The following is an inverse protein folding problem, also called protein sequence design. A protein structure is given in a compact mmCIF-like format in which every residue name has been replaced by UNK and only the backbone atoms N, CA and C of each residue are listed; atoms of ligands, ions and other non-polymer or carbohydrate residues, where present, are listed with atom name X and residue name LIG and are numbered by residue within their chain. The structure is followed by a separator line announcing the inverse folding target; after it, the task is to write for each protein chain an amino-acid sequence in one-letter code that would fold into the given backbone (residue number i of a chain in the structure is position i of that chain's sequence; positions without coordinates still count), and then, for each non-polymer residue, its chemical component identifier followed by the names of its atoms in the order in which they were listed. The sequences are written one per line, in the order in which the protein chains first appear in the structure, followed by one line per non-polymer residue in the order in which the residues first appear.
data_IF_497188530322
#
_entry.id   IF_497188530322
#
_cell.length_a   1.000
_cell.length_b   1.000
_cell.length_c   1.000
_cell.angle_alpha   90.00
_cell.angle_beta   90.00
_cell.angle_gamma   90.00
#
_symmetry.space_group_name_H-M   'P 1'
#
loop_
_entity.id
_entity.type
_entity.pdbx_description
1 polymer ?
#
# COMPACT_ATOMS: atom_id res chain seq x y z
N UNK A 1 -3.03 -2.80 -23.82
CA UNK A 1 -2.38 -2.23 -23.79
C UNK A 1 -1.04 -2.02 -25.18
N UNK A 2 -0.87 -1.43 -25.89
CA UNK A 2 0.34 -1.62 -26.99
C UNK A 2 1.53 -1.74 -26.20
N UNK A 3 2.12 -3.13 -26.05
CA UNK A 3 3.31 -2.94 -25.04
C UNK A 3 4.04 -2.10 -25.74
N UNK A 4 4.04 -1.95 -26.98
CA UNK A 4 5.40 -0.65 -27.80
C UNK A 4 5.30 0.65 -27.41
N UNK A 5 4.37 0.98 -26.32
CA UNK A 5 4.18 2.06 -25.89
C UNK A 5 4.94 2.36 -24.37
N UNK A 6 4.83 1.05 -23.65
CA UNK A 6 5.62 0.84 -22.43
C UNK A 6 6.81 0.67 -22.49
N UNK A 7 7.49 0.00 -23.65
CA UNK A 7 8.94 -0.35 -24.18
C UNK A 7 9.89 0.89 -23.88
N UNK A 8 11.07 0.97 -23.18
CA UNK A 8 11.76 1.52 -23.25
C UNK A 8 12.76 2.08 -24.56
N UNK A 9 12.87 3.14 -24.84
CA UNK A 9 13.47 3.48 -26.37
C UNK A 9 14.76 3.32 -26.25
N UNK A 10 15.39 3.39 -27.21
CA UNK A 10 16.80 3.28 -27.11
C UNK A 10 17.58 4.57 -26.55
N UNK A 11 16.79 6.09 -26.63
CA UNK A 11 17.62 7.18 -26.26
C UNK A 11 17.17 6.88 -24.23
N UNK A 12 16.17 5.94 -24.02
CA UNK A 12 15.86 6.01 -22.45
C UNK A 12 17.01 5.15 -21.78
N UNK A 13 17.43 3.84 -23.08
CA UNK A 13 18.37 3.24 -22.36
C UNK A 13 19.45 3.85 -22.16
N UNK A 14 20.10 4.59 -23.32
CA UNK A 14 21.18 5.70 -23.51
C UNK A 14 21.49 6.57 -21.75
N UNK A 15 20.31 7.18 -21.73
CA UNK A 15 20.05 7.87 -20.67
C UNK A 15 20.77 7.72 -19.49
N UNK A 16 20.58 5.97 -19.06
CA UNK A 16 20.87 4.88 -18.05
C UNK A 16 22.53 4.56 -18.49
N UNK A 17 22.41 3.90 -19.45
CA UNK A 17 23.92 3.12 -20.03
C UNK A 17 24.60 4.17 -21.01
N UNK A 18 25.62 4.86 -21.01
CA UNK A 18 26.26 5.80 -21.24
C UNK A 18 26.86 5.62 -22.11
N UNK A 19 26.95 4.56 -23.15
CA UNK A 19 27.88 3.75 -24.22
C UNK A 19 28.43 4.79 -25.21
N UNK A 20 27.18 5.27 -25.70
CA UNK A 20 27.91 6.74 -26.49
C UNK A 20 29.12 7.54 -26.41
N UNK A 21 28.53 7.96 -25.02
CA UNK A 21 29.65 9.31 -23.99
C UNK A 21 30.95 8.27 -23.51
N UNK A 22 31.21 7.09 -22.99
CA UNK A 22 31.94 6.16 -22.64
C UNK A 22 33.28 5.86 -23.29
N UNK A 23 32.27 4.92 -24.58
CA UNK A 23 32.74 4.38 -24.96
C UNK A 23 33.38 4.58 -27.04
N UNK A 24 32.58 6.36 -27.09
CA UNK A 24 32.53 6.97 -28.49
C UNK A 24 32.23 5.48 -29.67
N UNK A 25 30.98 4.82 -29.36
CA UNK A 25 30.52 4.01 -30.02
C UNK A 25 29.13 4.25 -30.53
N UNK A 26 28.09 4.41 -31.50
CA UNK A 26 27.06 4.95 -32.30
C UNK A 26 26.08 3.95 -32.08
N UNK A 27 26.64 2.36 -31.97
CA UNK A 27 25.41 1.40 -31.81
C UNK A 27 25.69 0.38 -30.98
N UNK A 28 24.93 0.10 -30.41
CA UNK A 28 25.16 -1.18 -28.89
C UNK A 28 25.98 -2.18 -29.24
N UNK A 29 24.91 -2.57 -30.23
CA UNK A 29 25.47 -3.74 -30.74
C UNK A 29 27.13 -4.64 -30.89
N UNK A 30 27.43 -2.77 -31.10
CA UNK A 30 29.34 -2.20 -31.54
C UNK A 30 29.85 -2.97 -30.01
N UNK A 31 29.55 -2.84 -29.07
CA UNK A 31 29.68 -2.72 -27.76
C UNK A 31 30.10 -4.21 -27.23
N UNK A 32 31.27 -4.38 -26.28
CA UNK A 32 31.53 -5.73 -26.01
C UNK A 32 30.49 -5.87 -24.28
N UNK A 33 29.80 -7.06 -24.51
CA UNK A 33 29.45 -6.89 -23.30
C UNK A 33 29.82 -6.40 -21.83
N UNK A 34 31.06 -6.70 -21.11
CA UNK A 34 32.15 -6.64 -20.67
C UNK A 34 32.29 -5.33 -20.44
N UNK A 35 32.27 -4.24 -21.34
CA UNK A 35 32.53 -2.85 -21.31
C UNK A 35 31.54 -2.24 -20.68
N UNK A 36 30.16 -2.47 -21.61
CA UNK A 36 28.74 -2.16 -20.76
C UNK A 36 28.57 -2.75 -19.72
N UNK A 37 28.97 -3.72 -18.77
CA UNK A 37 28.59 -3.61 -17.50
C UNK A 37 29.89 -2.96 -16.82
N UNK A 38 31.03 -2.82 -17.18
CA UNK A 38 31.87 -1.79 -15.79
C UNK A 38 31.13 -0.52 -16.42
N UNK A 39 30.64 0.38 -17.36
CA UNK A 39 29.97 1.25 -17.42
C UNK A 39 29.11 1.72 -17.05
N UNK A 40 28.26 0.66 -16.61
CA UNK A 40 26.75 0.90 -16.01
C UNK A 40 27.21 0.65 -14.90
N UNK A 41 28.28 0.27 -14.17
CA UNK A 41 28.44 -0.19 -13.05
C UNK A 41 29.00 1.09 -12.10
N UNK A 42 30.03 1.89 -13.15
CA UNK A 42 30.43 3.06 -12.58
C UNK A 42 29.56 4.15 -12.22
N UNK A 43 28.25 4.03 -12.96
CA UNK A 43 27.71 5.05 -13.00
C UNK A 43 26.10 4.56 -12.40
N UNK A 44 25.88 4.13 -11.90
CA UNK A 44 24.97 3.17 -10.75
C UNK A 44 25.32 3.62 -8.92
N UNK A 45 24.40 4.48 -8.34
CA UNK A 45 24.56 4.52 -6.89
C UNK A 45 25.68 3.87 -6.40
N UNK A 46 26.22 4.25 -5.40
CA UNK A 46 26.98 3.87 -3.95
C UNK A 46 25.79 3.32 -2.97
N UNK A 47 25.29 2.36 -2.63
CA UNK A 47 24.54 1.67 -1.97
C UNK A 47 24.77 2.31 -0.54
N UNK A 48 25.36 2.52 -0.18
CA UNK A 48 25.36 3.11 1.14
C UNK A 48 25.29 4.65 1.28
N UNK A 49 25.71 5.95 0.34
CA UNK A 49 25.27 6.80 0.05
C UNK A 49 23.86 6.70 0.16
N UNK A 50 22.97 6.12 -0.40
CA UNK A 50 21.14 6.50 -0.94
C UNK A 50 20.75 4.87 0.31
N UNK A 51 21.59 4.78 1.43
CA UNK A 51 20.52 4.07 2.37
C UNK A 51 19.97 2.86 1.72
N UNK A 52 20.58 2.21 0.54
CA UNK A 52 19.92 1.37 -0.35
C UNK A 52 19.95 -0.15 0.48
N UNK A 53 20.69 -0.41 1.06
CA UNK A 53 20.20 -1.85 2.01
C UNK A 53 19.90 -1.59 3.35
N UNK A 54 19.60 -0.60 3.73
CA UNK A 54 18.40 -0.34 4.47
C UNK A 54 17.51 -0.01 4.86
N UNK A 55 16.22 -0.60 5.91
CA UNK A 55 15.28 -0.86 6.30
C UNK A 55 14.44 0.49 6.49
N UNK A 56 15.22 1.65 6.85
CA UNK A 56 14.54 3.15 6.53
C UNK A 56 14.81 3.81 5.49
N UNK A 57 15.27 3.65 4.43
CA UNK A 57 15.38 3.17 3.47
C UNK A 57 13.71 4.77 2.91
N UNK A 58 14.28 5.63 2.13
CA UNK A 58 13.20 6.55 1.71
C UNK A 58 13.43 7.54 0.32
N UNK A 59 12.93 6.94 -0.61
CA UNK A 59 13.04 7.36 -2.12
C UNK A 59 12.00 8.75 -2.32
N UNK A 60 11.59 9.31 -1.72
CA UNK A 60 11.51 10.89 -1.75
C UNK A 60 12.33 12.05 -2.26
N UNK A 61 13.46 11.82 -1.55
CA UNK A 61 14.84 12.27 -2.29
C UNK A 61 15.35 12.21 -3.86
N UNK A 62 14.65 11.24 -4.07
CA UNK A 62 15.59 10.33 -5.82
C UNK A 62 13.97 10.24 -6.65
N UNK A 63 15.00 10.90 -7.72
CA UNK A 63 13.74 11.10 -8.61
C UNK A 63 13.28 9.59 -9.19
N UNK A 64 12.35 9.48 -10.04
CA UNK A 64 12.07 8.42 -10.62
C UNK A 64 13.25 7.57 -11.40
N UNK A 65 13.79 8.54 -12.08
CA UNK A 65 15.24 7.80 -13.26
C UNK A 65 16.60 7.74 -12.22
N UNK A 66 16.49 8.51 -10.99
CA UNK A 66 17.74 7.31 -9.98
C UNK A 66 16.70 6.51 -9.50
N UNK A 67 15.54 6.20 -9.35
CA UNK A 67 14.89 5.19 -8.58
C UNK A 67 15.83 3.86 -9.76
N UNK A 68 15.58 4.03 -10.78
CA UNK A 68 15.43 2.93 -12.00
C UNK A 68 17.28 2.59 -12.40
N UNK A 69 18.50 3.72 -11.97
CA UNK A 69 19.58 2.75 -11.19
C UNK A 69 19.70 2.01 -10.17
N UNK A 70 18.97 2.79 -9.04
CA UNK A 70 18.92 2.15 -7.59
C UNK A 70 18.68 0.48 -7.83
N UNK A 71 17.50 0.81 -8.65
CA UNK A 71 16.89 -0.75 -9.07
C UNK A 71 17.72 -1.48 -9.63
N UNK A 72 18.41 -1.46 -10.33
CA UNK A 72 19.58 -1.86 -10.99
C UNK A 72 20.72 -2.02 -10.58
N UNK A 73 21.09 -1.54 -9.43
CA UNK A 73 22.43 -1.37 -8.39
C UNK A 73 21.98 -2.54 -7.53
N UNK A 74 20.72 -2.88 -7.14
CA UNK A 74 20.26 -3.99 -6.51
C UNK A 74 20.38 -5.42 -6.85
N UNK A 75 20.12 -5.70 -8.50
CA UNK A 75 20.61 -6.79 -9.19
C UNK A 75 22.41 -7.09 -9.25
N UNK A 76 23.01 -6.04 -9.45
CA UNK A 76 24.49 -5.95 -8.85
C UNK A 76 24.95 -6.72 -7.84
N UNK A 77 24.45 -6.13 -6.93
CA UNK A 77 24.59 -6.27 -5.51
C UNK A 77 23.84 -7.88 -5.20
N UNK A 78 22.84 -8.94 -5.90
CA UNK A 78 22.66 -10.19 -5.43
C UNK A 78 23.64 -10.68 -6.82
N UNK A 79 24.70 -10.04 -7.44
CA UNK A 79 25.51 -10.73 -8.74
C UNK A 79 24.83 -11.66 -9.29
N UNK A 80 23.73 -11.13 -10.33
CA UNK A 80 22.89 -12.45 -11.09
C UNK A 80 23.46 -12.26 -12.25
N UNK A 81 23.82 -10.58 -12.76
CA UNK A 81 24.34 -9.85 -14.02
C UNK A 81 25.59 -10.97 -14.59
N UNK A 82 26.44 -11.52 -13.55
CA UNK A 82 27.87 -12.34 -13.74
C UNK A 82 26.96 -13.97 -13.61
N UNK A 83 26.38 -14.47 -13.17
CA UNK A 83 26.21 -15.46 -12.38
C UNK A 83 25.29 -15.89 -13.58
N UNK A 84 24.27 -15.45 -14.18
CA UNK A 84 23.03 -16.20 -15.03
C UNK A 84 23.18 -15.15 -16.24
N UNK A 85 24.94 -14.14 -16.73
CA UNK A 85 24.74 -13.88 -17.62
C UNK A 85 24.25 -12.83 -18.32
N UNK A 86 23.18 -12.11 -17.12
CA UNK A 86 21.87 -11.10 -17.56
C UNK A 86 23.25 -10.00 -19.11
N UNK A 87 22.46 -9.85 -20.23
CA UNK A 87 22.90 -8.48 -20.92
C UNK A 87 22.37 -7.69 -20.18
N UNK A 88 23.25 -6.55 -20.03
CA UNK A 88 23.34 -5.55 -19.41
C UNK A 88 22.31 -4.45 -19.82
N UNK A 89 22.23 -4.43 -20.97
CA UNK A 89 21.17 -3.55 -22.10
C UNK A 89 19.49 -3.80 -21.69
N UNK A 90 19.71 -5.69 -21.36
CA UNK A 90 18.08 -6.04 -21.27
C UNK A 90 17.91 -5.64 -19.87
N UNK A 91 18.79 -5.76 -19.24
CA UNK A 91 18.17 -5.75 -17.72
C UNK A 91 18.16 -4.08 -17.76
N UNK A 92 18.30 -3.07 -18.11
CA UNK A 92 18.20 -1.27 -18.62
C UNK A 92 17.09 -1.52 -18.97
N UNK A 93 16.87 -1.90 -19.91
CA UNK A 93 15.51 -1.87 -20.93
C UNK A 93 14.61 -2.71 -20.19
N UNK A 94 14.75 -3.29 -19.63
CA UNK A 94 13.36 -3.93 -18.84
C UNK A 94 13.08 -3.20 -17.57
N UNK A 95 13.91 -2.75 -16.56
CA UNK A 95 14.17 -1.86 -15.75
C UNK A 95 13.32 -0.88 -15.84
N UNK A 96 13.79 0.05 -16.83
CA UNK A 96 13.14 0.91 -17.71
C UNK A 96 11.50 0.75 -17.83
N UNK A 97 11.55 -0.33 -18.77
CA UNK A 97 9.99 -0.85 -19.42
C UNK A 97 8.98 -1.03 -18.17
N UNK A 98 9.26 -1.90 -17.00
CA UNK A 98 8.48 -2.05 -15.81
C UNK A 98 8.11 -0.38 -15.12
N UNK A 99 9.27 0.46 -15.12
CA UNK A 99 8.45 1.93 -14.78
C UNK A 99 7.61 2.22 -15.43
N UNK A 100 7.99 2.37 -16.43
CA UNK A 100 6.72 2.72 -17.82
C UNK A 100 5.84 2.09 -17.50
N UNK A 101 5.21 0.56 -17.20
CA UNK A 101 4.38 0.17 -17.44
C UNK A 101 3.59 0.33 -15.96
N UNK A 102 3.93 0.93 -15.13
CA UNK A 102 2.90 1.20 -13.95
C UNK A 102 2.55 3.09 -13.88
N UNK A 103 1.21 2.83 -13.28
CA UNK A 103 0.56 4.32 -14.30
C UNK A 103 0.88 5.24 -12.98
N UNK A 104 0.15 6.84 -13.37
CA UNK A 104 0.20 7.90 -12.63
C UNK A 104 -1.06 8.09 -12.00
N UNK A 105 -0.82 6.86 -11.06
CA UNK A 105 -1.67 6.98 -9.77
C UNK A 105 -1.53 7.32 -8.47
N UNK A 106 -2.48 7.56 -7.97
CA UNK A 106 -2.03 8.25 -6.28
C UNK A 106 -0.68 7.75 -5.54
N UNK A 107 -0.72 6.47 -5.21
CA UNK A 107 -0.03 5.35 -4.10
C UNK A 107 0.57 4.32 -5.02
N UNK A 108 -0.17 3.65 -5.89
CA UNK A 108 0.15 2.36 -6.45
C UNK A 108 0.99 2.43 -7.89
N UNK A 109 1.66 2.93 -7.90
CA UNK A 109 2.57 3.64 -8.88
C UNK A 109 4.02 3.26 -8.82
N UNK A 110 5.16 3.57 -9.44
CA UNK A 110 6.51 3.08 -9.33
C UNK A 110 7.25 3.38 -8.32
N UNK A 111 6.76 4.28 -7.72
CA UNK A 111 7.67 4.84 -6.43
C UNK A 111 7.28 3.22 -5.28
N UNK A 112 5.72 2.90 -5.17
CA UNK A 112 5.41 2.14 -4.48
C UNK A 112 6.08 0.48 -4.81
N UNK A 113 6.32 0.33 -6.47
CA UNK A 113 6.99 -1.10 -6.34
C UNK A 113 8.30 -0.94 -6.57
N UNK A 114 8.76 -0.17 -6.65
CA UNK A 114 10.44 0.13 -6.42
C UNK A 114 10.87 0.01 -4.82
N UNK A 115 9.78 0.35 -4.18
CA UNK A 115 10.21 0.53 -2.30
C UNK A 115 9.77 -0.99 -2.09
N UNK A 116 8.99 -1.91 -2.96
CA UNK A 116 8.52 -3.11 -2.60
C UNK A 116 10.03 -4.02 -2.78
N UNK A 117 10.57 -3.43 -4.63
CA UNK A 117 11.44 -4.56 -4.63
C UNK A 117 12.68 -3.98 -3.24
N UNK A 118 13.06 -2.71 -3.16
CA UNK A 118 13.93 -2.91 -2.16
C UNK A 118 13.75 -3.26 -1.06
N UNK A 119 12.82 -3.12 0.16
CA UNK A 119 12.23 -3.90 0.74
C UNK A 119 12.59 -5.42 0.99
N UNK A 120 12.53 -6.27 -0.45
CA UNK A 120 12.92 -7.78 -0.91
C UNK A 120 13.78 -8.09 -1.01
N UNK A 121 15.00 -6.66 -1.87
CA UNK A 121 16.33 -7.24 -1.50
C UNK A 121 16.50 -6.88 -0.13
N UNK A 122 16.44 -5.91 1.07
CA UNK A 122 16.93 -5.59 2.38
C UNK A 122 16.49 -6.83 3.38
N UNK A 123 15.39 -7.57 2.98
CA UNK A 123 14.76 -8.90 3.51
C UNK A 123 16.07 -9.64 3.41
N UNK A 124 16.33 -9.90 1.97
CA UNK A 124 16.86 -11.09 1.56
C UNK A 124 18.56 -11.12 2.47
N UNK A 125 19.35 -10.23 1.94
CA UNK A 125 20.63 -9.21 2.34
C UNK A 125 20.25 -9.26 3.81
N UNK A 126 20.02 -7.77 4.29
CA UNK A 126 20.13 -7.21 5.68
C UNK A 126 19.57 -7.99 6.73
N UNK A 127 18.38 -8.63 6.26
CA UNK A 127 17.12 -9.31 6.98
C UNK A 127 18.10 -10.90 6.87
N UNK A 128 18.87 -11.40 6.15
CA UNK A 128 19.55 -12.87 6.25
C UNK A 128 18.53 -13.44 5.87
N UNK A 129 17.69 -13.53 4.94
CA UNK A 129 16.65 -15.31 4.58
C UNK A 129 16.94 -14.82 3.60
N UNK A 130 18.23 -14.90 2.62
CA UNK A 130 18.65 -15.34 1.59
C UNK A 130 19.32 -16.78 2.29
N UNK A 131 19.43 -17.29 3.10
CA UNK A 131 19.93 -18.26 3.37
C UNK A 131 19.19 -19.73 2.72
N UNK A 132 17.95 -19.28 2.73
CA UNK A 132 17.46 -20.50 2.69
C UNK A 132 16.69 -20.40 0.89
N UNK A 133 17.21 -19.38 0.39
CA UNK A 133 16.60 -19.45 -0.89
C UNK A 133 18.39 -19.68 -1.47
N UNK A 134 18.32 -20.46 -3.31
CA UNK A 134 19.30 -20.19 -4.16
C UNK A 134 19.22 -18.85 -5.21
N UNK A 135 20.15 -18.29 -5.56
CA UNK A 135 20.56 -17.10 -6.42
C UNK A 135 19.31 -17.42 -7.56
N UNK A 136 18.85 -17.87 -7.71
CA UNK A 136 18.08 -17.72 -8.71
C UNK A 136 16.59 -17.95 -8.60
N UNK A 137 16.04 -18.15 -7.25
CA UNK A 137 15.17 -17.79 -6.27
C UNK A 137 15.07 -16.38 -5.74
N UNK A 138 16.00 -15.82 -5.51
CA UNK A 138 16.40 -14.35 -4.93
C UNK A 138 16.24 -13.50 -5.83
N UNK A 139 16.80 -14.24 -7.23
CA UNK A 139 16.86 -13.06 -8.51
C UNK A 139 14.87 -13.11 -9.10
N UNK A 140 14.26 -14.33 -9.15
CA UNK A 140 12.69 -14.51 -9.80
C UNK A 140 11.91 -13.37 -7.83
N UNK A 141 12.52 -13.84 -6.97
CA UNK A 141 11.70 -13.30 -5.53
C UNK A 141 11.86 -11.45 -5.90
N UNK A 142 13.23 -10.89 -6.50
CA UNK A 142 13.26 -9.43 -6.81
C UNK A 142 12.67 -8.77 -7.64
N UNK A 143 12.84 -9.75 -8.71
CA UNK A 143 12.04 -8.76 -10.37
C UNK A 143 10.58 -9.24 -10.08
N UNK A 144 9.69 -10.28 -9.29
CA UNK A 144 8.21 -10.15 -8.74
C UNK A 144 8.36 -9.22 -8.14
N UNK A 145 8.93 -9.16 -7.36
CA UNK A 145 8.52 -7.91 -6.08
C UNK A 145 8.34 -6.29 -7.27
N UNK A 146 9.23 -6.05 -8.23
CA UNK A 146 9.17 -4.83 -9.15
C UNK A 146 8.03 -5.41 -10.01
N UNK A 147 7.11 -6.27 -10.33
CA UNK A 147 6.42 -6.04 -11.07
C UNK A 147 4.73 -6.50 -10.52
N UNK A 148 5.19 -6.35 -9.31
CA UNK A 148 3.61 -6.98 -8.09
C UNK A 148 2.42 -6.25 -8.98
N UNK A 149 2.51 -4.72 -8.94
CA UNK A 149 1.69 -3.94 -9.18
C UNK A 149 1.42 -2.96 -10.56
N UNK A 150 2.20 -3.48 -11.24
CA UNK A 150 2.30 -3.20 -12.55
C UNK A 150 0.90 -3.02 -13.70
N UNK A 151 0.72 -1.79 -14.14
CA UNK A 151 -0.34 -1.45 -15.22
C UNK A 151 -1.69 -1.16 -13.62
N UNK A 152 -1.83 -1.37 -12.70
CA UNK A 152 -2.63 -0.48 -11.25
C UNK A 152 -3.19 0.64 -11.73
N UNK A 153 -4.82 0.05 -11.67
CA UNK A 153 -5.37 1.24 -11.79
C UNK A 153 -6.04 2.12 -10.59
N UNK A 154 -5.40 2.77 -10.00
CA UNK A 154 -6.24 3.43 -8.25
C UNK A 154 -7.57 2.55 -7.99
N UNK A 155 -7.75 1.26 -8.14
CA UNK A 155 -9.16 0.91 -7.44
C UNK A 155 -8.80 -0.53 -7.36
N UNK A 156 -10.06 -1.21 -5.91
CA UNK A 156 -9.24 -2.65 -5.68
C UNK A 156 -10.32 -3.86 -6.57
N UNK A 157 -9.54 -4.90 -5.97
CA UNK A 157 -10.52 -6.14 -6.39
C UNK A 157 -12.30 -6.02 -5.98
N UNK A 158 -12.92 -5.70 -5.46
CA UNK A 158 -13.99 -5.48 -4.93
C UNK A 158 -15.12 -4.30 -5.79
N UNK A 159 -14.20 -3.19 -6.32
CA UNK A 159 -14.44 -2.36 -7.24
C UNK A 159 -14.86 -2.94 -8.87
N UNK A 160 -13.36 -3.38 -8.91
CA UNK A 160 -13.42 -4.36 -10.30
C UNK A 160 -14.46 -5.41 -10.61
N UNK A 161 -15.00 -6.05 -9.75
CA UNK A 161 -16.23 -6.87 -9.39
C UNK A 161 -17.72 -6.05 -9.40
N UNK A 162 -17.59 -5.00 -9.16
CA UNK A 162 -18.93 -4.25 -8.77
C UNK A 162 -18.98 -3.44 -9.87
N UNK A 163 -18.26 -2.88 -10.90
CA UNK A 163 -17.99 -1.76 -11.92
C UNK A 163 -18.49 -3.35 -13.01
N UNK A 164 -18.26 -4.69 -12.94
CA UNK A 164 -18.06 -5.44 -13.45
C UNK A 164 -17.36 -5.77 -14.84
N UNK A 165 -15.71 -4.57 -14.47
CA UNK A 165 -14.73 -4.64 -15.46
C UNK A 165 -14.36 -6.24 -16.44
N UNK A 166 -13.80 -5.90 -17.90
CA UNK A 166 -12.97 -6.90 -18.48
C UNK A 166 -12.29 -7.49 -17.43
N UNK A 167 -11.32 -7.27 -16.54
CA UNK A 167 -10.97 -8.35 -15.96
C UNK A 167 -11.31 -8.82 -14.67
N UNK A 168 -12.17 -8.49 -14.17
CA UNK A 168 -13.50 -9.41 -13.19
C UNK A 168 -14.19 -10.39 -13.95
N UNK A 169 -14.31 -10.52 -15.38
CA UNK A 169 -14.65 -11.49 -16.19
C UNK A 169 -14.12 -12.17 -16.43
N UNK A 170 -12.62 -11.76 -16.81
CA UNK A 170 -11.59 -13.27 -16.65
C UNK A 170 -11.44 -13.58 -16.22
N UNK A 171 -11.22 -13.32 -14.22
CA UNK A 171 -10.64 -13.55 -13.60
C UNK A 171 -11.61 -13.66 -12.46
N UNK A 172 -11.82 -15.09 -11.60
CA UNK A 172 -12.39 -15.39 -10.59
C UNK A 172 -12.20 -15.12 -9.18
N UNK A 173 -10.94 -14.71 -9.79
CA UNK A 173 -10.22 -14.72 -7.99
C UNK A 173 -8.84 -13.98 -8.30
N UNK A 174 -8.46 -12.92 -7.43
CA UNK A 174 -7.04 -12.04 -6.85
C UNK A 174 -7.55 -11.44 -8.46
N UNK A 175 -7.84 -10.53 -8.44
CA UNK A 175 -8.22 -10.34 -9.95
C UNK A 175 -7.25 -9.36 -10.91
N UNK A 176 -6.68 -8.47 -9.48
CA UNK A 176 -5.48 -7.64 -10.04
C UNK A 176 -4.18 -8.23 -10.07
N UNK A 177 -3.88 -8.92 -9.14
CA UNK A 177 -2.43 -9.88 -8.72
C UNK A 177 -2.43 -10.53 -10.10
N UNK A 178 -3.74 -11.21 -10.76
CA UNK A 178 -3.40 -12.07 -11.87
C UNK A 178 -3.22 -11.43 -13.12
N UNK A 179 -4.28 -10.06 -13.36
CA UNK A 179 -3.54 -9.41 -14.12
C UNK A 179 -2.38 -8.34 -14.47
N UNK A 180 -1.60 -8.38 -13.12
CA UNK A 180 -0.21 -8.08 -13.02
C UNK A 180 0.75 -8.84 -13.37
N UNK A 181 0.32 -10.59 -12.92
CA UNK A 181 1.18 -11.78 -13.29
C UNK A 181 1.63 -12.16 -14.99
N UNK A 182 0.12 -11.68 -15.48
CA UNK A 182 0.20 -11.79 -16.58
C UNK A 182 0.60 -10.55 -17.44
N UNK A 183 0.72 -9.58 -17.10
CA UNK A 183 1.43 -8.57 -17.88
C UNK A 183 3.04 -8.42 -17.21
N UNK A 184 3.36 -9.28 -16.09
CA UNK A 184 4.74 -9.80 -16.33
C UNK A 184 5.18 -10.69 -17.05
N UNK A 185 4.38 -11.93 -17.15
CA UNK A 185 4.89 -12.69 -18.09
C UNK A 185 4.98 -12.82 -19.76
N UNK A 186 3.95 -11.58 -20.14
CA UNK A 186 3.97 -11.17 -21.33
C UNK A 186 5.26 -10.11 -21.55
N UNK A 187 5.67 -9.34 -20.72
CA UNK A 187 6.83 -8.72 -20.97
C UNK A 187 8.24 -9.31 -20.87
N UNK A 188 8.08 -10.64 -20.24
CA UNK A 188 9.42 -11.30 -20.50
C UNK A 188 9.20 -12.71 -21.57
N UNK A 189 7.84 -12.35 -22.47
CA UNK A 189 7.92 -13.09 -23.46
C UNK A 189 8.56 -12.23 -24.84
N UNK A 190 9.00 -11.09 -25.08
CA UNK A 190 9.47 -10.58 -25.43
C UNK A 190 11.24 -10.63 -25.36
N UNK A 191 12.07 -11.17 -25.91
CA UNK A 191 13.71 -11.25 -26.18
C UNK A 191 14.03 -10.46 -25.69
N UNK A 192 14.20 -9.31 -25.83
CA UNK A 192 14.83 -8.06 -25.89
C UNK A 192 14.65 -7.28 -24.20
N UNK A 193 13.55 -8.12 -23.98
CA UNK A 193 13.27 -7.39 -22.02
C UNK A 193 13.27 -8.54 -21.45
N UNK A 194 13.76 -10.07 -21.70
CA UNK A 194 13.82 -11.10 -20.94
C UNK A 194 14.81 -11.09 -20.11
N UNK A 195 14.97 -10.52 -19.02
CA UNK A 195 16.22 -10.91 -18.40
C UNK A 195 16.16 -12.16 -17.65
N UNK A 196 15.61 -13.02 -18.00
CA UNK A 196 16.11 -14.42 -18.10
C UNK A 196 16.28 -15.45 -19.44
N UNK A 197 16.35 -14.74 -20.25
CA UNK A 197 16.64 -15.15 -21.53
C UNK A 197 18.08 -16.69 -21.99
N UNK A 198 19.02 -16.39 -20.51
CA UNK A 198 20.46 -17.09 -20.56
C UNK A 198 19.88 -18.29 -19.96
N UNK A 199 19.05 -18.61 -19.49
CA UNK A 199 18.11 -19.45 -18.06
C UNK A 199 18.24 -20.61 -18.93
N UNK A 200 18.31 -21.93 -18.79
CA UNK A 200 17.93 -23.08 -19.19
C UNK A 200 16.20 -23.17 -18.81
N UNK A 201 15.40 -23.99 -19.40
CA UNK A 201 13.92 -24.05 -19.87
C UNK A 201 13.70 -24.68 -18.08
N UNK A 202 14.16 -25.32 -17.62
CA UNK A 202 13.84 -25.53 -16.50
C UNK A 202 14.03 -24.78 -15.20
N UNK A 203 15.01 -24.05 -15.32
CA UNK A 203 15.02 -22.94 -14.31
C UNK A 203 13.85 -21.33 -14.69
N UNK A 204 13.73 -21.83 -15.71
CA UNK A 204 12.68 -20.30 -16.77
C UNK A 204 11.43 -20.86 -16.09
N UNK A 205 11.03 -21.90 -15.92
CA UNK A 205 9.65 -22.50 -15.35
C UNK A 205 9.26 -22.34 -14.10
N UNK A 206 10.96 -22.73 -13.39
CA UNK A 206 10.73 -22.25 -12.06
C UNK A 206 10.60 -21.13 -11.45
N UNK A 207 11.07 -19.65 -12.60
CA UNK A 207 10.92 -18.57 -12.39
C UNK A 207 9.79 -18.24 -12.41
N UNK A 208 9.10 -18.55 -13.39
CA UNK A 208 7.51 -18.43 -13.82
C UNK A 208 6.42 -18.93 -12.79
N UNK A 209 7.02 -20.21 -11.80
CA UNK A 209 6.30 -20.46 -11.05
C UNK A 209 6.35 -19.54 -9.52
N UNK A 210 7.88 -19.28 -9.39
CA UNK A 210 7.83 -18.44 -8.45
C UNK A 210 7.29 -16.66 -8.52
N UNK A 211 7.09 -16.23 -9.57
CA UNK A 211 6.37 -15.34 -10.20
C UNK A 211 4.84 -15.32 -9.31
N UNK A 212 4.22 -16.36 -10.25
CA UNK A 212 3.23 -16.78 -9.64
C UNK A 212 2.69 -16.78 -8.10
N UNK A 213 3.59 -17.27 -7.71
CA UNK A 213 3.28 -17.89 -5.91
C UNK A 213 3.61 -16.22 -5.40
N UNK A 214 4.37 -15.24 -6.01
CA UNK A 214 4.60 -14.14 -5.20
C UNK A 214 3.93 -13.39 -5.45
N UNK A 215 3.41 -12.61 -6.36
CA UNK A 215 2.32 -12.00 -7.36
C UNK A 215 1.44 -12.18 -6.76
N UNK A 216 1.10 -13.04 -6.08
CA UNK A 216 -0.55 -13.65 -6.29
C UNK A 216 -0.91 -13.44 -4.75
N UNK A 217 0.12 -13.60 -4.05
CA UNK A 217 -0.09 -13.54 -2.84
C UNK A 217 0.41 -12.29 -1.95
N UNK A 218 0.29 -11.40 -3.11
CA UNK A 218 -0.07 -9.52 -2.49
C UNK A 218 -1.53 -9.43 -2.27
N UNK A 219 -2.19 -10.49 -2.72
CA UNK A 219 -3.86 -10.57 -2.64
C UNK A 219 -4.02 -10.97 -0.88
N UNK A 220 -4.29 -9.56 0.06
CA UNK A 220 -4.42 -9.62 1.50
C UNK A 220 -5.59 -10.91 1.93
N UNK A 221 -6.27 -11.50 1.19
CA UNK A 221 -7.25 -12.32 1.38
C UNK A 221 -6.84 -13.36 1.10
N UNK A 222 -5.57 -14.10 0.60
CA UNK A 222 -4.74 -15.62 0.70
C UNK A 222 -3.31 -14.88 1.87
N UNK A 223 -3.31 -14.45 2.25
CA UNK A 223 -2.18 -13.48 3.23
C UNK A 223 -2.87 -14.58 4.87
N UNK A 224 -4.63 -14.39 5.09
CA UNK A 224 -5.25 -14.47 6.54
C UNK A 224 -5.02 -15.96 6.44
N UNK A 225 -4.84 -16.78 4.76
CA UNK A 225 -5.01 -18.02 5.11
C UNK A 225 -3.26 -18.48 5.22
N UNK A 226 -2.13 -17.95 4.76
CA UNK A 226 -1.14 -18.45 5.11
C UNK A 226 -0.72 -18.04 6.29
N UNK A 227 -1.17 -17.23 6.77
CA UNK A 227 -0.29 -16.24 8.11
C UNK A 227 -0.37 -17.82 9.27
N UNK A 228 -1.19 -18.40 9.23
CA UNK A 228 -1.40 -20.00 10.38
C UNK A 228 -0.02 -20.69 10.09
N UNK A 229 0.11 -20.83 8.39
CA UNK A 229 1.14 -21.94 8.57
C UNK A 229 2.71 -21.51 8.48
N UNK A 230 2.21 -20.15 8.12
CA UNK A 230 3.68 -19.64 8.39
C UNK A 230 4.04 -19.33 9.87
N UNK A 231 3.60 -19.32 10.97
CA UNK A 231 3.52 -19.14 12.18
C UNK A 231 3.78 -20.73 13.17
N UNK A 232 3.49 -21.68 12.45
CA UNK A 232 3.90 -22.80 12.73
C UNK A 232 5.28 -23.15 12.20
N UNK A 233 5.96 -22.75 11.44
CA UNK A 233 7.26 -22.80 10.98
C UNK A 233 7.79 -22.01 11.59
N UNK A 234 7.68 -20.86 11.82
CA UNK A 234 8.31 -19.98 13.08
C UNK A 234 8.45 -20.67 14.38
N UNK A 235 7.62 -20.90 14.71
CA UNK A 235 7.66 -21.94 15.88
C UNK A 235 8.40 -23.36 16.26
N UNK A 236 8.63 -23.98 15.00
CA UNK A 236 9.25 -25.00 14.76
C UNK A 236 10.65 -24.53 14.76
N UNK A 237 10.98 -23.57 14.12
CA UNK A 237 12.43 -23.13 14.00
C UNK A 237 12.89 -22.58 15.33
N UNK A 238 11.73 -21.56 16.12
CA UNK A 238 12.70 -21.13 17.65
C UNK A 238 12.50 -22.63 18.21
N UNK A 239 12.68 -23.66 17.98
CA UNK A 239 12.81 -25.00 18.92
C UNK A 239 14.19 -25.89 18.77
N UNK A 240 14.80 -25.17 17.59
CA UNK A 240 16.29 -25.86 16.86
C UNK A 240 16.86 -25.06 17.58
N UNK A 241 18.30 -26.45 17.70
CA UNK A 241 19.23 -25.75 18.82
C UNK A 241 20.43 -24.81 17.45
N UNK A 242 20.43 -24.78 16.45
CA UNK A 242 21.36 -24.45 15.65
C UNK A 242 20.80 -23.80 14.06
N UNK A 243 20.97 -23.13 13.44
CA UNK A 243 21.28 -22.11 11.95
C UNK A 243 20.65 -22.95 11.34
N UNK A 244 21.57 -24.24 10.99
CA UNK A 244 21.90 -25.48 10.13
C UNK A 244 20.60 -26.33 10.03
N UNK A 245 20.11 -26.52 11.06
CA UNK A 245 19.06 -27.33 11.29
C UNK A 245 18.12 -26.74 10.55
N UNK A 246 17.92 -25.63 11.22
CA UNK A 246 16.45 -24.69 10.40
C UNK A 246 16.71 -24.46 9.30
N UNK A 247 17.52 -23.89 8.64
CA UNK A 247 18.13 -24.20 7.30
C UNK A 247 17.44 -25.12 6.34
N UNK A 248 17.73 -26.56 7.28
CA UNK A 248 17.49 -27.83 6.28
C UNK A 248 15.95 -27.86 6.73
N UNK A 249 15.54 -27.76 7.69
CA UNK A 249 14.08 -27.71 7.86
C UNK A 249 13.11 -27.03 7.46
N UNK A 250 13.44 -25.92 6.86
CA UNK A 250 13.01 -25.13 5.50
C UNK A 250 13.35 -25.59 4.01
N UNK A 251 14.44 -25.64 4.06
CA UNK A 251 14.99 -26.09 2.35
C UNK A 251 14.79 -27.34 1.93
N UNK A 252 13.95 -28.48 2.86
CA UNK A 252 13.98 -29.74 2.17
C UNK A 252 12.53 -30.15 1.80
N UNK A 253 11.71 -28.74 2.33
CA UNK A 253 10.23 -28.96 1.99
C UNK A 253 9.72 -27.62 1.21
N UNK A 254 9.68 -27.16 -0.25
CA UNK A 254 9.56 -26.34 -1.16
C UNK A 254 8.55 -25.70 -0.72
N UNK A 255 7.49 -26.55 0.06
CA UNK A 255 6.05 -25.77 0.55
C UNK A 255 6.10 -24.69 1.54
N UNK A 256 7.39 -25.16 2.46
CA UNK A 256 7.64 -24.06 3.42
C UNK A 256 8.85 -22.92 3.03
N UNK A 257 9.23 -22.75 2.11
CA UNK A 257 9.61 -22.11 0.79
C UNK A 257 8.89 -20.95 0.63
N UNK A 258 7.89 -21.56 -0.06
CA UNK A 258 6.87 -21.14 -0.77
C UNK A 258 5.96 -20.16 0.37
N UNK A 259 5.70 -20.24 1.68
CA UNK A 259 4.98 -20.17 2.47
C UNK A 259 5.22 -18.68 2.98
N UNK A 260 7.18 -18.96 3.75
CA UNK A 260 7.45 -17.77 3.74
C UNK A 260 8.01 -16.88 2.84
N UNK A 261 7.91 -17.22 1.20
CA UNK A 261 8.59 -16.20 0.11
C UNK A 261 6.81 -15.12 0.14
N UNK A 262 5.49 -15.97 0.27
CA UNK A 262 4.67 -15.17 0.04
C UNK A 262 4.37 -14.57 1.25
N UNK A 263 4.48 -14.65 2.89
CA UNK A 263 4.35 -13.97 3.95
C UNK A 263 5.52 -12.61 3.31
N UNK A 264 7.09 -12.95 2.78
CA UNK A 264 7.70 -12.09 2.54
C UNK A 264 7.19 -11.01 1.80
N UNK A 265 6.83 -11.01 0.70
CA UNK A 265 5.90 -10.34 -0.37
C UNK A 265 4.80 -9.34 0.20
N UNK A 266 4.08 -10.41 1.33
CA UNK A 266 3.17 -9.49 1.87
C UNK A 266 4.04 -8.05 3.26
N UNK A 267 5.09 -8.73 3.74
CA UNK A 267 5.72 -8.21 4.74
C UNK A 267 6.60 -6.44 3.23
N UNK A 268 7.07 -6.99 2.29
CA UNK A 268 6.92 -6.24 1.95
C UNK A 268 6.49 -5.19 0.99
N UNK A 269 5.39 -5.56 0.19
CA UNK A 269 4.20 -4.67 0.30
C UNK A 269 3.47 -3.70 0.99
N UNK A 270 3.41 -4.00 2.62
CA UNK A 270 2.89 -3.34 3.24
C UNK A 270 4.01 -2.28 4.12
N UNK A 271 5.19 -2.29 3.77
CA UNK A 271 6.84 -2.02 4.42
C UNK A 271 6.45 -0.80 4.91
N UNK A 272 5.80 0.40 3.70
CA UNK A 272 5.88 1.83 3.90
C UNK A 272 5.43 2.09 5.20
N UNK A 273 4.31 0.97 5.99
CA UNK A 273 4.17 1.48 7.21
C UNK A 273 5.17 1.04 8.49
N UNK A 274 6.16 0.77 7.72
CA UNK A 274 7.09 0.36 9.02
C UNK A 274 8.57 1.74 8.86
N UNK A 275 7.94 2.75 7.73
CA UNK A 275 9.10 3.46 7.56
C UNK A 275 9.27 4.86 8.96
N UNK A 276 10.44 5.68 8.65
CA UNK A 276 10.21 6.68 9.91
C UNK A 276 8.93 7.58 9.13
N UNK A 277 8.76 8.42 10.90
CA UNK A 277 7.48 8.83 10.74
C UNK A 277 6.76 9.69 9.64
N UNK A 278 8.56 10.99 9.26
CA UNK A 278 8.08 11.73 8.29
C UNK A 278 7.91 11.27 6.62
N UNK A 279 8.27 9.80 6.87
CA UNK A 279 8.22 9.27 5.64
C UNK A 279 6.36 8.50 5.65
N UNK A 280 6.27 7.99 6.65
CA UNK A 280 4.97 6.89 6.86
C UNK A 280 3.84 7.79 6.95
N UNK A 281 3.86 8.93 7.46
CA UNK A 281 2.38 10.26 7.44
C UNK A 281 2.11 10.53 6.29
N UNK A 282 3.45 10.73 5.17
CA UNK A 282 2.67 11.14 3.72
C UNK A 282 2.69 10.40 3.06
N UNK A 283 3.19 9.14 3.33
CA UNK A 283 2.62 7.49 2.38
C UNK A 283 1.07 7.20 3.21
N UNK A 284 1.02 7.50 4.12
CA UNK A 284 -0.66 7.12 4.60
C UNK A 284 -1.60 8.44 3.80
N UNK A 285 -0.94 9.22 3.59
CA UNK A 285 -1.93 10.35 3.01
C UNK A 285 -2.38 10.10 1.90
N UNK A 286 -1.11 9.88 0.91
CA UNK A 286 -0.82 9.26 -0.51
C UNK A 286 -1.98 7.84 -0.63
N UNK A 287 -2.23 7.02 0.16
CA UNK A 287 -3.22 5.55 0.48
C UNK A 287 -4.33 6.02 0.60
N UNK A 288 -4.58 7.19 1.60
CA UNK A 288 -5.97 7.77 1.77
C UNK A 288 -6.57 8.25 0.57
N UNK A 289 -5.96 9.47 -0.19
CA UNK A 289 -6.44 10.07 -0.91
C UNK A 289 -6.86 9.08 -2.53
N UNK A 290 -5.81 7.97 -2.57
CA UNK A 290 -6.44 6.83 -3.71
C UNK A 290 -7.29 6.61 -3.14
N UNK A 291 -7.99 5.98 -2.29
CA UNK A 291 -9.02 5.38 -1.28
C UNK A 291 -10.45 6.53 -1.14
N UNK A 292 -10.07 7.88 -1.42
CA UNK A 292 -10.92 8.65 -1.73
C UNK A 292 -11.33 9.22 -3.01
N UNK A 293 -10.23 8.84 -4.05
CA UNK A 293 -10.73 8.99 -5.42
C UNK A 293 -11.84 7.56 -5.55
N UNK A 294 -11.01 6.43 -5.28
CA UNK A 294 -12.11 5.20 -5.29
C UNK A 294 -13.41 5.66 -4.92
N UNK A 295 -13.75 6.19 -4.09
CA UNK A 295 -14.81 6.22 -3.13
C UNK A 295 -15.62 7.51 -4.13
N UNK A 296 -15.41 8.19 -4.87
CA UNK A 296 -15.93 9.45 -5.35
C UNK A 296 -16.14 8.55 -6.66
N UNK A 297 -15.47 7.39 -7.09
CA UNK A 297 -16.22 6.56 -7.83
C UNK A 297 -17.16 5.94 -8.01
N UNK A 298 -17.16 5.13 -6.59
CA UNK A 298 -18.63 4.76 -6.22
C UNK A 298 -19.47 5.21 -6.10
N UNK A 299 -19.62 6.39 -5.71
CA UNK A 299 -20.37 7.56 -6.23
C UNK A 299 -20.91 7.93 -6.78
N UNK A 300 -19.93 8.06 -7.45
CA UNK A 300 -20.76 8.62 -9.34
C UNK A 300 -21.08 7.95 -10.00
N UNK A 301 -20.33 6.69 -10.55
CA UNK A 301 -20.41 5.34 -11.47
C UNK A 301 -21.06 4.45 -10.74
N UNK A 302 -21.73 4.50 -9.96
CA UNK A 302 -22.08 2.87 -9.15
C UNK A 302 -23.31 3.58 -8.35
N UNK A 303 -23.71 4.41 -8.04
CA UNK A 303 -24.47 5.40 -7.29
C UNK A 303 -24.73 4.70 -6.10
N UNK A 304 -23.84 4.06 -5.03
CA UNK A 304 -23.24 3.90 -3.95
C UNK A 304 -22.73 4.83 -2.73
N UNK A 305 -23.33 4.50 -1.56
CA UNK A 305 -22.59 5.77 -0.51
C UNK A 305 -21.48 4.65 -0.25
N UNK A 306 -20.19 4.84 -0.23
CA UNK A 306 -18.76 4.15 -0.19
C UNK A 306 -18.68 4.01 1.51
N UNK A 307 -17.92 2.86 1.85
CA UNK A 307 -17.80 2.71 3.11
C UNK A 307 -17.06 4.42 3.91
N UNK A 308 -16.87 4.23 5.37
CA UNK A 308 -16.17 5.51 5.69
C UNK A 308 -14.71 5.41 5.21
N UNK A 309 -14.15 4.26 5.16
CA UNK A 309 -12.49 4.39 4.88
C UNK A 309 -12.21 5.02 3.43
N UNK A 310 -13.19 5.36 2.34
CA UNK A 310 -13.04 5.70 1.14
C UNK A 310 -14.00 7.04 1.34
N UNK A 311 -14.36 7.44 2.36
CA UNK A 311 -15.60 8.74 2.02
C UNK A 311 -14.49 9.74 2.53
N UNK A 312 -14.25 10.55 1.33
CA UNK A 312 -13.03 12.16 2.01
C UNK A 312 -14.06 12.59 3.04
N UNK A 313 -15.26 13.13 3.21
CA UNK A 313 -16.21 13.80 4.87
C UNK A 313 -15.50 12.94 5.76
N UNK A 314 -14.81 11.56 6.32
CA UNK A 314 -14.38 11.25 7.27
C UNK A 314 -13.32 10.94 7.26
N UNK A 315 -12.12 11.76 7.07
CA UNK A 315 -10.61 11.82 6.92
C UNK A 315 -10.08 12.36 8.16
N UNK A 316 -10.33 12.79 9.02
CA UNK A 316 -10.47 13.22 10.19
C UNK A 316 -10.14 11.67 11.28
N UNK A 317 -10.87 10.49 10.94
CA UNK A 317 -10.83 9.65 11.50
C UNK A 317 -9.44 8.84 10.75
N UNK A 318 -9.19 9.06 9.59
CA UNK A 318 -8.34 8.32 9.41
C UNK A 318 -6.80 7.90 10.47
N UNK A 319 -7.01 8.54 11.38
CA UNK A 319 -5.58 8.23 12.47
C UNK A 319 -5.98 7.25 12.89
N UNK A 320 -7.34 7.12 13.27
CA UNK A 320 -8.38 5.40 14.18
C UNK A 320 -7.92 4.97 13.35
N UNK A 321 -8.64 4.91 11.94
CA UNK A 321 -8.11 3.50 10.61
C UNK A 321 -7.12 2.93 11.06
N UNK A 322 -5.66 4.00 10.95
CA UNK A 322 -4.53 3.41 10.62
C UNK A 322 -4.23 2.51 11.67
N UNK A 323 -4.57 3.19 12.96
CA UNK A 323 -4.35 2.14 14.42
C UNK A 323 -4.98 0.82 14.03
N UNK A 324 -6.01 0.86 13.65
CA UNK A 324 -6.89 -0.46 13.33
C UNK A 324 -6.03 -1.37 12.60
N UNK A 325 -5.44 -0.60 11.26
CA UNK A 325 -4.80 -1.65 9.63
C UNK A 325 -3.64 -1.66 10.73
N UNK A 326 -2.67 -1.60 11.53
CA UNK A 326 -1.52 -1.79 12.31
C UNK A 326 -2.21 -2.61 13.17
N UNK A 327 -2.60 -2.58 13.87
CA UNK A 327 -3.45 -3.66 14.75
C UNK A 327 -3.76 -4.99 14.37
N UNK A 328 -4.73 -5.34 13.00
CA UNK A 328 -5.18 -6.51 12.85
C UNK A 328 -4.06 -6.82 11.70
N UNK A 329 -3.78 -6.46 10.72
CA UNK A 329 -3.03 -6.63 9.51
C UNK A 329 -1.18 -6.70 9.89
N UNK A 330 -0.79 -5.47 10.34
CA UNK A 330 0.65 -5.70 10.24
C UNK A 330 1.30 -5.79 11.42
N UNK A 331 0.76 -6.06 12.48
CA UNK A 331 1.39 -6.75 14.18
C UNK A 331 2.35 -7.79 13.38
N UNK A 332 0.96 -8.48 13.19
CA UNK A 332 0.96 -10.35 13.01
C UNK A 332 2.41 -10.69 12.28
N UNK A 333 2.74 -9.91 10.96
CA UNK A 333 3.29 -10.64 10.24
C UNK A 333 4.60 -10.35 10.51
N UNK A 334 5.04 -8.78 11.12
CA UNK A 334 6.20 -8.51 11.75
C UNK A 334 6.64 -8.83 12.73
N UNK A 335 5.85 -9.12 13.74
CA UNK A 335 6.12 -9.45 15.01
C UNK A 335 6.32 -11.39 14.66
N UNK A 336 6.06 -11.59 13.98
CA UNK A 336 6.46 -12.76 13.14
C UNK A 336 7.63 -13.22 12.51
N UNK A 337 8.14 -12.03 11.75
CA UNK A 337 9.39 -12.03 11.61
C UNK A 337 10.42 -11.59 12.12
N UNK A 338 10.14 -10.89 13.07
CA UNK A 338 11.16 -10.29 14.36
C UNK A 338 11.89 -11.54 15.39
N UNK A 339 10.15 -12.60 15.28
CA UNK A 339 10.69 -13.52 16.03
C UNK A 339 11.34 -14.78 14.85
N UNK A 340 11.31 -14.81 13.82
CA UNK A 340 12.11 -15.46 13.26
C UNK A 340 13.20 -15.29 12.94
N UNK A 341 13.75 -14.00 12.74
CA UNK A 341 15.28 -13.51 12.25
C UNK A 341 14.90 -11.84 13.07
N UNK A 342 16.23 -11.51 14.18
CA UNK A 342 16.31 -10.62 14.89
C UNK A 342 16.80 -9.64 13.98
N UNK A 343 17.32 -9.62 13.38
CA UNK A 343 17.50 -8.49 11.76
C UNK A 343 16.40 -7.50 11.18
N UNK A 344 15.16 -8.34 11.87
CA UNK A 344 14.00 -7.64 10.82
C UNK A 344 13.76 -7.32 12.23
N UNK A 345 13.56 -6.94 13.19
CA UNK A 345 13.12 -6.37 14.20
C UNK A 345 13.42 -5.27 14.29
N UNK A 346 14.46 -4.06 13.77
CA UNK A 346 14.20 -2.85 12.95
C UNK A 346 12.46 -2.65 12.58
N UNK A 347 11.78 -3.22 11.51
CA UNK A 347 10.72 -3.27 10.95
C UNK A 347 9.58 -3.10 11.92
N UNK A 348 9.74 -4.37 12.61
CA UNK A 348 8.68 -4.12 13.97
C UNK A 348 8.82 -2.75 14.69
N UNK A 349 10.11 -2.34 15.37
CA UNK A 349 10.35 -1.12 16.12
C UNK A 349 9.76 0.19 15.24
N UNK A 350 9.88 0.32 14.24
CA UNK A 350 9.21 1.16 13.38
C UNK A 350 7.49 1.06 13.15
N UNK A 351 7.11 0.37 12.62
CA UNK A 351 5.48 0.05 13.33
C UNK A 351 5.25 0.44 14.59
N UNK A 352 6.09 0.12 15.22
CA UNK A 352 5.44 0.63 17.40
C UNK A 352 5.32 1.49 17.45
N UNK A 353 6.93 2.60 17.00
CA UNK A 353 6.66 3.50 16.82
C UNK A 353 5.59 4.64 16.01
N UNK A 354 5.14 4.04 14.77
CA UNK A 354 4.32 4.82 14.21
C UNK A 354 2.66 4.69 14.66
N UNK A 355 2.92 3.37 15.22
CA UNK A 355 1.68 3.04 16.09
C UNK A 355 1.19 3.80 17.14
N UNK A 356 2.39 4.30 18.01
CA UNK A 356 2.29 5.25 18.92
C UNK A 356 1.23 6.82 18.54
N UNK A 357 1.87 7.24 17.49
CA UNK A 357 1.74 8.53 16.82
C UNK A 357 0.73 8.82 16.44
N UNK A 358 0.38 7.54 15.47
CA UNK A 358 -1.09 7.23 15.06
C UNK A 358 -2.33 7.16 16.28
N UNK A 359 -1.51 6.57 17.26
CA UNK A 359 -2.58 6.89 18.66
C UNK A 359 -2.91 7.57 19.01
N UNK A 360 -1.66 9.17 19.52
CA UNK A 360 -1.54 10.17 19.89
C UNK A 360 -2.41 10.98 18.85
N UNK A 361 -2.48 10.96 17.72
CA UNK A 361 -3.55 11.90 16.96
C UNK A 361 -4.87 11.34 16.86
N UNK A 362 -4.95 10.23 17.02
CA UNK A 362 -6.15 9.62 17.04
C UNK A 362 -7.15 9.82 18.79
N UNK A 363 -6.44 9.77 19.68
CA UNK A 363 -6.64 10.59 20.89
C UNK A 363 -6.93 12.07 20.94
N UNK A 364 -6.15 12.64 20.34
CA UNK A 364 -6.11 14.23 20.20
C UNK A 364 -7.59 14.55 19.71
N UNK A 365 -8.25 14.16 18.44
CA UNK A 365 -9.42 13.70 17.75
C UNK A 365 -10.24 13.73 18.62
N UNK A 366 -10.05 12.56 19.22
CA UNK A 366 -11.53 11.67 20.24
C UNK A 366 -11.83 12.83 20.93
N UNK A 367 -10.53 13.63 21.66
CA UNK A 367 -10.70 14.73 22.92
C UNK A 367 -11.58 15.64 21.81
N UNK A 368 -11.09 16.18 21.35
CA UNK A 368 -11.95 17.17 20.24
C UNK A 368 -13.27 17.47 19.85
N UNK A 369 -13.38 16.09 19.15
CA UNK A 369 -15.22 15.34 19.04
C UNK A 369 -15.90 16.00 20.33
N UNK A 370 -15.08 15.12 21.43
CA UNK A 370 -16.20 15.36 22.92
C UNK A 370 -15.96 16.36 23.69
N UNK A 371 -15.42 16.96 23.07
CA UNK A 371 -15.56 18.83 23.27
C UNK A 371 -16.64 19.48 22.28
N UNK A 372 -16.63 19.41 21.07
CA UNK A 372 -17.61 19.46 20.19
C UNK A 372 -19.00 19.06 20.77
N UNK A 373 -19.09 17.64 21.03
CA UNK A 373 -19.97 17.07 21.42
C UNK A 373 -20.83 18.11 22.82
N UNK A 374 -19.92 17.94 23.61
CA UNK A 374 -20.44 19.01 24.79
C UNK A 374 -20.77 20.19 24.46
N UNK A 375 -20.21 20.77 23.99
CA UNK A 375 -20.47 22.46 23.47
C UNK A 375 -22.37 22.31 22.52
N UNK A 376 -22.00 21.42 21.55
CA UNK A 376 -23.67 21.84 21.05
C UNK A 376 -24.53 20.88 22.63
N UNK A 377 -24.15 19.97 22.98
CA UNK A 377 -25.71 19.61 24.01
C UNK A 377 -25.84 21.05 24.77
N UNK A 378 -24.68 21.43 25.06
CA UNK A 378 -25.34 22.76 26.08
C UNK A 378 -26.11 23.55 24.97
N UNK A 379 -25.43 23.98 24.17
CA UNK A 379 -26.24 24.82 23.25
C UNK A 379 -27.57 24.29 22.75
N UNK A 380 -28.15 22.87 22.50
CA UNK A 380 -29.29 22.44 22.34
C UNK A 380 -29.81 22.88 23.86
N UNK A 381 -29.92 22.35 24.80
CA UNK A 381 -29.79 22.45 26.54
C UNK A 381 -29.95 23.93 26.94
N UNK A 382 -29.21 25.21 26.41
CA UNK A 382 -29.99 26.91 25.96
C UNK A 382 -31.13 26.83 25.54
N UNK A 383 -30.81 25.86 24.42
CA UNK A 383 -32.12 26.82 23.55
C UNK A 383 -33.14 26.35 23.86
N UNK A 384 -33.31 24.71 24.30
CA UNK A 384 -34.45 24.57 25.30
C UNK A 384 -35.22 24.93 26.23
N UNK A 385 -34.04 25.64 26.77
CA UNK A 385 -34.48 26.39 27.96
C UNK A 385 -34.83 28.38 28.14
N UNK A 386 -34.19 28.63 26.81
CA UNK A 386 -34.81 29.60 26.54
C UNK A 386 -36.46 29.96 26.07
N UNK A 387 -36.42 29.07 24.95
CA UNK A 387 -37.43 28.38 24.59
C UNK A 387 -38.87 28.56 25.57
N UNK A 388 -38.44 27.21 26.71
CA UNK A 388 -39.19 27.57 27.57
C UNK A 388 -39.62 28.86 28.65
N UNK A 389 -38.32 29.80 28.29
CA UNK A 389 -38.65 30.73 29.31
C UNK A 389 -39.65 31.90 28.42
N UNK A 390 -39.65 31.86 27.07
CA UNK A 390 -39.96 32.54 26.51
C UNK A 390 -41.81 31.85 25.97
N UNK A 391 -42.06 31.20 26.22
CA UNK A 391 -43.50 30.00 26.14
C UNK A 391 -44.02 30.80 27.31
N UNK A 392 -43.24 30.69 28.78
CA UNK A 392 -44.15 30.50 30.08
C UNK A 392 -43.99 32.36 30.52
N UNK A 393 -43.21 33.49 29.46
CA UNK A 393 -43.49 34.80 29.53
C UNK A 393 -44.50 35.09 28.94
N UNK A 394 -45.49 34.57 27.70
CA UNK A 394 -46.37 34.31 27.14
C UNK A 394 -47.55 33.86 27.58
N UNK A 395 -47.61 32.98 28.43
CA UNK A 395 -48.64 32.22 29.02
C UNK A 395 -48.80 33.63 30.36
N UNK A 396 -47.73 34.06 30.93
CA UNK A 396 -47.86 34.91 32.19
C UNK A 396 -48.91 36.20 31.46
N UNK A 397 -47.97 36.70 30.35
CA UNK A 397 -48.92 38.18 29.89
C UNK A 397 -50.09 37.59 28.98
N UNK A 398 -50.46 36.23 29.14
CA UNK A 398 -51.85 36.42 28.30
C UNK A 398 -52.83 36.12 29.51
N UNK A 399 -52.31 35.22 31.07
CA UNK A 399 -52.78 35.58 32.16
C UNK A 399 -53.64 36.82 33.12
N UNK A 400 -52.20 37.46 32.65
CA UNK A 400 -52.38 38.89 33.07
C UNK A 400 -53.54 39.98 32.61
N UNK A 401 -53.92 39.41 31.43
CA UNK A 401 -54.66 40.00 30.55
C UNK A 401 -56.07 39.38 30.76
N UNK A 402 -56.11 38.50 30.75
CA UNK A 402 -57.52 37.36 31.26
C UNK A 402 -57.79 38.20 32.66
N UNK A 403 -56.90 38.49 33.61
CA UNK A 403 -57.23 38.86 35.18
C UNK A 403 -57.35 40.35 35.44
N UNK A 404 -57.13 41.37 34.16
CA UNK A 404 -57.42 42.70 33.76
C UNK A 404 -58.87 42.86 33.45
N UNK A 405 -59.07 41.79 32.15
CA UNK A 405 -60.61 41.82 31.86
C UNK A 405 -61.34 41.60 33.08
N UNK A 406 -61.20 40.32 33.94
CA UNK A 406 -62.15 39.70 34.93
C UNK A 406 -62.23 41.40 35.66
N UNK A 407 -62.06 41.90 35.98
CA UNK A 407 -62.18 42.86 37.13
C UNK A 407 -62.99 44.09 36.40
N UNK A 408 -63.38 43.90 35.25
CA UNK A 408 -64.25 44.56 34.40
C UNK A 408 -65.84 44.51 34.49
N UNK A 409 -65.85 43.21 34.77
CA UNK A 409 -67.46 42.62 34.24
C UNK A 409 -67.88 42.51 35.75
N UNK A 410 -67.75 42.42 37.05
CA UNK A 410 -67.90 42.92 37.88
C UNK A 410 -69.28 43.91 38.61
N UNK A 411 -69.25 44.94 37.28
CA UNK A 411 -69.93 46.58 37.35
C UNK A 411 -71.15 46.52 36.09
N UNK A 412 -71.81 45.52 35.67
CA UNK A 412 -72.92 45.57 35.19
C UNK A 412 -73.46 44.62 34.94
N UNK A 413 -74.83 44.07 35.07
CA UNK A 413 -76.17 44.67 35.35
C UNK A 413 -77.17 43.91 35.30
N UNK A 414 -77.87 44.21 36.90
CA UNK A 414 -79.20 44.10 36.83
C UNK A 414 -80.25 44.00 35.58
N UNK A 415 -80.86 43.23 34.68
CA UNK A 415 -82.08 43.40 34.30
C UNK A 415 -82.78 42.14 33.69
N UNK A 416 -84.20 41.80 34.26
CA UNK A 416 -84.70 40.65 33.99
C UNK A 416 -85.89 41.84 32.73
N UNK A 417 -86.07 40.39 31.55
CA UNK A 417 -87.76 40.48 31.77
C UNK A 417 -88.29 38.93 31.08
N UNK A 418 -89.57 39.01 31.51
CA UNK A 418 -90.09 38.11 31.10
C UNK A 418 -91.06 37.92 30.26
N UNK A 419 -91.33 37.05 29.45
CA UNK A 419 -92.60 37.05 28.21
C UNK A 419 -93.31 37.47 27.54
N UNK A 420 -93.79 37.10 26.14
CA UNK A 420 -95.10 36.53 26.32
C UNK A 420 -94.98 35.87 24.65
N UNK A 421 -96.09 34.52 24.76
CA UNK A 421 -96.41 34.06 23.64
C UNK A 421 -97.88 34.96 22.92
N UNK A 422 -97.11 35.41 22.16
CA UNK A 422 -98.41 36.12 21.25
C UNK A 422 -97.93 37.45 21.17
#
# INVERSE_FOLDING_TARGET
MLMNQTKATPDEIESILKFKEKLSIDVIEDCEEKQLVTILEEDLPDPKAVDLCEFHFSDFPITEHGLIKCGLRLFFEINVVEKFKVPVEVLTRWMYTVRKGYRSVTYHNWRHGFNVGQTMFTLLMTGRLKKYYTDLEAFAMLAAAFCHDIDHRGTNNLYQMKSTSPLAKLHGSSILERHHLEYSKTLLQDESLNIFQNLNKRQFETVIHLFEVAIIATDLALYFKKRTMFQKIVDACEKMETEEEAIKYITIDPTKKEIIMAMMMTACDLSAITKPWEVQSQVALLVASEFWEQGDLERTVLQQQPIPMMDRNKKDELPKLQVGFIDFVCTFVYKEFSRFHQEVTPMLNGLQNNRMEWKSLADEYDAKVKVMEEEVKKQEEGNMTEKGAYDERVVDKQLKRYSKDGERVSNSTNELPKHLTS
#
